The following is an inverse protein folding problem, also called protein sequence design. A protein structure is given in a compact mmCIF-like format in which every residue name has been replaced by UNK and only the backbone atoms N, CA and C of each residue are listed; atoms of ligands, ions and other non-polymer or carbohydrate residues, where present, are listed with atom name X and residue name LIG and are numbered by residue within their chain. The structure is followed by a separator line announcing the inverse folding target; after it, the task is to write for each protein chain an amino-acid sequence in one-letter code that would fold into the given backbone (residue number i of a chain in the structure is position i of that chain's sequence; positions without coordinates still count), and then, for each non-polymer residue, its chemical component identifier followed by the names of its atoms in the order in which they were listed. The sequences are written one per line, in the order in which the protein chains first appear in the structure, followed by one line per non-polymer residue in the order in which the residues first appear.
data_IF_681758365768
#
_entry.id   IF_681758365768
#
_cell.length_a   1.000
_cell.length_b   1.000
_cell.length_c   1.000
_cell.angle_alpha   90.00
_cell.angle_beta   90.00
_cell.angle_gamma   90.00
#
_symmetry.space_group_name_H-M   'P 1'
#
loop_
_entity.id
_entity.type
_entity.pdbx_description
1 polymer ?
#
# COMPACT_ATOMS: atom_id res chain seq x y z
N UNK A 1 19.21 26.51 -31.72
CA UNK A 1 19.80 25.74 -30.80
C UNK A 1 19.53 25.82 -29.84
N UNK A 2 19.46 24.54 -29.16
CA UNK A 2 20.03 24.69 -27.71
C UNK A 2 19.47 22.87 -27.33
N UNK A 3 20.67 22.76 -27.53
CA UNK A 3 21.24 21.20 -27.33
C UNK A 3 21.64 21.24 -26.12
N UNK A 4 21.06 19.78 -25.19
CA UNK A 4 21.71 19.09 -24.29
C UNK A 4 21.64 19.63 -23.17
N UNK A 5 20.18 19.86 -22.01
CA UNK A 5 20.28 18.48 -20.79
C UNK A 5 20.66 17.50 -20.88
N UNK A 6 22.14 17.49 -20.24
CA UNK A 6 22.82 16.47 -19.90
C UNK A 6 21.74 15.23 -19.03
N UNK A 7 22.12 13.88 -19.54
CA UNK A 7 21.39 12.69 -18.83
C UNK A 7 21.50 12.80 -17.14
N UNK A 8 22.81 13.06 -16.61
CA UNK A 8 22.96 13.60 -15.12
C UNK A 8 22.04 14.61 -14.63
N UNK A 9 21.69 15.62 -15.10
CA UNK A 9 20.71 16.88 -14.47
C UNK A 9 19.42 16.41 -14.62
N UNK A 10 19.09 16.06 -15.79
CA UNK A 10 17.39 14.53 -15.99
C UNK A 10 17.28 13.76 -14.67
N UNK A 11 18.03 12.93 -14.85
CA UNK A 11 18.28 11.87 -13.01
C UNK A 11 18.16 13.04 -11.68
N UNK A 12 19.31 14.11 -11.72
CA UNK A 12 19.33 14.50 -10.41
C UNK A 12 18.35 15.20 -9.96
N UNK A 13 17.29 16.24 -11.28
CA UNK A 13 15.88 16.36 -11.36
C UNK A 13 14.90 15.14 -10.04
N UNK A 14 14.75 14.25 -11.38
CA UNK A 14 14.51 12.83 -10.98
C UNK A 14 14.20 12.25 -9.92
N UNK A 15 15.89 12.44 -9.27
CA UNK A 15 15.80 11.44 -7.72
C UNK A 15 15.31 12.93 -6.80
N UNK A 16 15.14 13.95 -6.98
CA UNK A 16 15.00 15.33 -6.28
C UNK A 16 13.44 15.33 -6.00
N UNK A 17 12.83 14.46 -7.23
CA UNK A 17 11.34 14.90 -7.52
C UNK A 17 10.48 13.49 -6.86
N UNK A 18 11.09 12.35 -6.81
CA UNK A 18 10.89 11.30 -6.02
C UNK A 18 11.05 11.11 -4.97
N UNK A 19 12.24 11.44 -4.23
CA UNK A 19 12.59 11.96 -2.98
C UNK A 19 11.66 12.70 -2.25
N UNK A 20 11.01 13.93 -2.87
CA UNK A 20 10.47 14.69 -2.69
C UNK A 20 8.92 14.02 -2.06
N UNK A 21 8.12 13.55 -2.94
CA UNK A 21 7.21 12.98 -3.25
C UNK A 21 7.22 11.86 -1.91
N UNK A 22 8.37 10.79 -1.74
CA UNK A 22 8.64 10.03 -0.52
C UNK A 22 8.56 10.51 0.91
N UNK A 23 8.95 11.81 0.80
CA UNK A 23 8.78 12.75 1.80
C UNK A 23 7.57 12.48 2.35
N UNK A 24 6.69 13.31 1.24
CA UNK A 24 5.37 13.80 1.59
C UNK A 24 4.53 12.31 1.38
N UNK A 25 4.45 11.56 1.11
CA UNK A 25 3.32 10.06 1.62
C UNK A 25 3.94 9.42 2.65
N UNK A 26 5.04 9.48 3.58
CA UNK A 26 5.64 9.45 4.90
C UNK A 26 4.66 10.27 5.57
N UNK A 27 4.91 11.66 5.35
CA UNK A 27 4.19 12.18 6.44
C UNK A 27 2.60 12.31 6.70
N UNK A 28 2.32 11.91 5.20
CA UNK A 28 0.88 11.59 5.03
C UNK A 28 0.45 10.38 5.95
N UNK A 29 0.78 9.15 5.63
CA UNK A 29 0.73 7.92 6.44
C UNK A 29 0.99 7.92 7.92
N UNK A 30 2.56 8.93 8.22
CA UNK A 30 2.84 9.53 9.77
C UNK A 30 1.42 9.74 10.19
N UNK A 31 0.68 10.74 9.74
CA UNK A 31 -0.64 11.47 10.50
C UNK A 31 -1.69 10.94 10.38
N UNK A 32 -1.81 9.68 9.38
CA UNK A 32 -3.10 9.03 9.31
C UNK A 32 -3.21 8.14 9.92
N UNK A 33 -2.09 7.38 10.29
CA UNK A 33 -1.45 6.95 11.64
C UNK A 33 -1.87 6.97 12.86
N UNK A 34 -1.51 8.06 13.01
CA UNK A 34 -1.66 8.87 14.53
C UNK A 34 -2.81 9.40 14.48
N UNK A 35 -3.74 9.64 13.76
CA UNK A 35 -5.16 10.25 14.01
C UNK A 35 -6.21 9.47 13.55
N UNK A 36 -5.98 8.48 12.74
CA UNK A 36 -6.98 7.07 12.62
C UNK A 36 -6.97 6.09 13.67
N UNK A 37 -7.93 5.31 13.86
CA UNK A 37 -8.05 3.90 14.63
C UNK A 37 -8.01 3.16 13.88
N UNK A 38 -6.97 2.49 13.34
CA UNK A 38 -6.64 1.41 12.61
C UNK A 38 -7.27 0.29 13.13
N UNK A 39 -7.69 -0.05 13.97
CA UNK A 39 -8.72 -1.16 14.50
C UNK A 39 -10.09 -1.30 14.08
N UNK A 40 -10.45 -0.04 13.83
CA UNK A 40 -12.13 0.16 14.12
C UNK A 40 -12.55 1.24 13.33
N UNK A 41 -12.26 1.42 11.97
CA UNK A 41 -12.54 2.48 10.46
C UNK A 41 -13.78 2.16 10.57
N UNK A 42 -14.54 3.90 10.66
CA UNK A 42 -15.60 4.32 10.23
C UNK A 42 -15.89 4.41 8.86
N UNK A 43 -16.86 4.08 7.97
CA UNK A 43 -17.06 4.32 6.43
C UNK A 43 -16.21 5.82 5.65
N UNK A 44 -16.46 6.58 6.69
CA UNK A 44 -15.34 7.84 6.00
C UNK A 44 -14.02 7.55 5.78
N UNK A 45 -13.13 7.12 7.08
CA UNK A 45 -11.87 6.79 7.21
C UNK A 45 -11.78 5.41 6.36
N UNK A 46 -12.59 5.01 6.33
CA UNK A 46 -12.33 3.51 5.11
C UNK A 46 -12.37 4.20 3.58
N UNK A 47 -13.24 5.31 3.20
CA UNK A 47 -13.19 5.78 2.19
C UNK A 47 -12.02 6.93 1.50
N UNK A 48 -11.42 7.49 3.20
CA UNK A 48 -10.20 7.97 3.19
C UNK A 48 -8.76 7.16 3.21
N UNK A 49 -8.64 6.26 3.35
CA UNK A 49 -7.81 5.09 3.62
C UNK A 49 -7.41 3.95 2.44
N UNK A 50 -8.80 3.88 1.79
CA UNK A 50 -8.75 3.52 0.56
C UNK A 50 -7.67 4.64 -0.39
N UNK A 51 -7.69 5.70 -1.01
CA UNK A 51 -7.30 6.77 -1.53
C UNK A 51 -5.68 6.81 -1.26
N UNK A 52 -5.34 6.85 -0.01
CA UNK A 52 -3.85 6.76 0.90
C UNK A 52 -2.99 5.53 0.22
N UNK A 53 -4.15 4.20 0.55
CA UNK A 53 -3.43 2.86 0.41
C UNK A 53 -3.34 2.43 -1.66
N UNK A 54 -3.84 3.03 -2.23
CA UNK A 54 -3.94 3.11 -3.66
C UNK A 54 -2.44 4.09 -3.94
N UNK A 55 -2.30 5.10 -3.54
CA UNK A 55 -1.31 5.81 -3.80
C UNK A 55 0.46 5.06 -3.29
N UNK A 56 0.29 4.38 -2.33
CA UNK A 56 1.00 3.43 -1.73
C UNK A 56 1.96 2.74 -2.67
N UNK A 57 1.30 2.01 -3.75
CA UNK A 57 1.56 1.64 -5.02
C UNK A 57 2.97 1.25 -5.25
N UNK A 58 3.78 2.38 -5.66
CA UNK A 58 5.02 2.96 -6.04
C UNK A 58 5.84 2.96 -4.63
N UNK A 59 5.47 2.94 -3.17
CA UNK A 59 6.14 3.08 -2.00
C UNK A 59 6.28 2.19 -1.16
N UNK A 60 6.90 1.41 -1.60
CA UNK A 60 7.39 0.43 -1.26
C UNK A 60 7.98 0.32 0.34
N UNK A 61 7.17 -0.32 1.15
CA UNK A 61 7.45 -0.32 2.92
C UNK A 61 6.85 0.78 3.93
N UNK A 62 6.32 1.92 2.46
CA UNK A 62 5.83 3.41 3.61
C UNK A 62 4.28 2.80 4.01
N UNK A 63 4.07 3.15 4.96
CA UNK A 63 2.84 2.90 5.55
C UNK A 63 2.01 1.10 5.49
N UNK A 64 2.85 0.33 5.74
CA UNK A 64 2.42 -0.91 5.85
C UNK A 64 1.67 -1.17 7.19
N UNK A 65 1.45 -0.23 8.22
CA UNK A 65 0.59 -0.48 8.98
C UNK A 65 -0.77 0.09 8.34
N UNK A 66 -1.19 1.36 7.24
CA UNK A 66 -2.30 1.26 6.95
C UNK A 66 -2.79 0.04 5.81
N UNK A 67 -1.69 0.03 5.46
CA UNK A 67 -2.20 -1.65 4.65
C UNK A 67 -2.72 -2.86 5.45
N UNK A 68 -1.76 -2.91 6.65
CA UNK A 68 -2.40 -4.09 7.84
C UNK A 68 -4.08 -3.92 7.72
N UNK A 69 -4.22 -2.51 8.36
CA UNK A 69 -5.85 -2.26 8.89
C UNK A 69 -6.26 -2.18 7.34
N UNK A 70 -6.16 -1.51 6.31
CA UNK A 70 -6.72 -2.32 5.28
C UNK A 70 -7.17 -3.69 4.74
N UNK A 71 -6.26 -4.40 5.17
CA UNK A 71 -6.50 -6.24 4.77
C UNK A 71 -7.18 -6.37 6.15
N UNK A 72 -7.50 -6.04 7.19
CA UNK A 72 -8.54 -6.17 8.58
C UNK A 72 -9.78 -5.92 8.48
N UNK A 73 -10.09 -4.25 7.36
CA UNK A 73 -11.05 -3.95 7.34
C UNK A 73 -12.16 -5.11 6.24
N UNK A 74 -13.52 -5.03 6.88
CA UNK A 74 -14.04 -6.18 6.41
C UNK A 74 -14.61 -5.48 4.71
N UNK A 75 -14.01 -4.47 4.27
CA UNK A 75 -14.36 -3.89 3.11
C UNK A 75 -13.44 -4.59 1.80
N UNK A 76 -14.18 -5.15 1.36
CA UNK A 76 -13.52 -5.96 -0.29
C UNK A 76 -13.17 -4.81 -1.27
N UNK A 77 -13.15 -3.59 -1.26
CA UNK A 77 -12.78 -2.71 -1.87
C UNK A 77 -10.78 -2.67 -1.62
N UNK A 78 -10.98 -1.79 -0.04
CA UNK A 78 -9.77 -1.58 0.68
C UNK A 78 -9.05 -2.75 0.66
N UNK A 79 -9.21 -3.83 1.24
CA UNK A 79 -9.28 -5.48 1.42
C UNK A 79 -8.53 -5.62 -0.52
N UNK A 80 -9.09 -5.34 -1.24
CA UNK A 80 -8.12 -5.87 -2.55
C UNK A 80 -7.20 -4.65 -3.13
N UNK A 81 -7.59 -3.18 -2.73
CA UNK A 81 -6.00 -2.32 -2.62
C UNK A 81 -4.90 -3.00 -1.88
N UNK A 82 -5.19 -2.70 -1.12
CA UNK A 82 -4.10 -3.08 0.29
C UNK A 82 -2.93 -4.68 -0.72
N UNK A 83 -4.54 -5.81 -1.08
CA UNK A 83 -3.44 -7.30 -1.62
C UNK A 83 -2.48 -6.66 -3.01
N UNK A 84 -3.38 -6.05 -3.62
CA UNK A 84 -2.54 -5.01 -4.67
C UNK A 84 -1.31 -4.63 -4.33
N UNK A 85 -1.46 -3.72 -3.60
CA UNK A 85 -0.32 -2.83 -3.29
C UNK A 85 0.76 -4.28 -2.89
N UNK A 86 0.50 -5.15 -1.69
CA UNK A 86 1.31 -6.05 -1.78
C UNK A 86 2.11 -7.38 -2.74
N UNK A 87 0.94 -7.41 -3.50
CA UNK A 87 1.72 -8.06 -4.94
C UNK A 87 2.70 -7.11 -5.89
N UNK A 88 2.88 -5.93 -5.88
CA UNK A 88 4.17 -5.23 -5.94
C UNK A 88 5.23 -5.01 -5.37
N UNK A 89 5.39 -4.99 -4.06
CA UNK A 89 6.30 -4.94 -2.94
C UNK A 89 6.79 -6.17 -3.32
N UNK A 90 7.91 -6.06 -2.67
CA UNK A 90 8.56 -7.16 -2.31
C UNK A 90 7.82 -8.33 -1.38
N UNK A 91 8.15 -9.24 -1.79
CA UNK A 91 7.56 -10.97 -0.95
C UNK A 91 7.66 -10.65 0.76
N UNK A 92 8.91 -9.83 0.86
CA UNK A 92 9.74 -10.02 2.38
C UNK A 92 8.34 -9.15 2.84
N UNK A 93 7.47 -8.31 3.06
CA UNK A 93 6.49 -7.45 3.30
C UNK A 93 5.27 -8.23 3.78
N UNK A 94 4.55 -9.13 2.60
CA UNK A 94 3.55 -10.54 2.70
C UNK A 94 3.94 -11.49 3.26
N UNK A 95 4.82 -11.44 3.53
CA UNK A 95 5.43 -13.00 4.16
C UNK A 95 5.78 -12.84 5.77
N UNK A 96 6.11 -11.03 6.16
CA UNK A 96 5.66 -10.79 7.08
C UNK A 96 4.69 -11.42 8.46
N UNK A 97 4.90 -12.31 9.87
CA UNK A 97 4.01 -12.74 10.36
C UNK A 97 2.27 -12.47 10.24
N UNK A 98 2.30 -10.68 10.72
CA UNK A 98 1.00 -10.33 11.17
C UNK A 98 0.50 -9.90 9.58
N UNK A 99 1.33 -10.02 8.89
CA UNK A 99 0.51 -9.53 7.04
C UNK A 99 0.06 -10.67 6.39
N UNK A 100 0.80 -11.88 6.75
CA UNK A 100 0.82 -12.95 6.11
C UNK A 100 -0.49 -13.81 6.97
N UNK A 101 -1.00 -13.45 8.33
CA UNK A 101 -2.04 -13.95 8.88
C UNK A 101 -3.33 -13.83 8.20
N UNK A 102 -3.20 -12.14 8.13
CA UNK A 102 -4.17 -11.42 7.03
C UNK A 102 -4.98 -11.95 5.87
N UNK A 103 -3.44 -12.39 5.16
CA UNK A 103 -3.43 -12.63 3.67
C UNK A 103 -4.39 -14.01 3.98
N UNK A 104 -4.02 -15.27 5.06
CA UNK A 104 -4.72 -16.20 5.03
C UNK A 104 -5.91 -16.29 5.56
N UNK A 105 -6.24 -15.42 6.29
CA UNK A 105 -7.77 -15.25 6.68
C UNK A 105 -8.59 -14.74 5.50
N UNK A 106 -8.21 -13.55 4.76
CA UNK A 106 -8.79 -13.39 3.44
C UNK A 106 -9.15 -14.04 2.23
N UNK A 107 -7.84 -14.90 2.28
CA UNK A 107 -7.97 -16.28 1.29
C UNK A 107 -8.69 -17.20 1.62
N UNK A 108 -9.45 -17.39 2.91
CA UNK A 108 -10.59 -18.54 3.16
C UNK A 108 -11.68 -17.61 3.82
N UNK A 109 -11.76 -16.40 4.13
CA UNK A 109 -13.28 -16.13 4.58
C UNK A 109 -14.11 -14.90 3.26
N UNK A 110 -13.04 -14.80 2.71
CA UNK A 110 -13.78 -13.49 1.15
C UNK A 110 -15.20 -14.35 0.47
N UNK A 111 -15.64 -13.81 0.34
CA UNK A 111 -16.95 -14.09 -0.62
C UNK A 111 -16.16 -13.55 -2.03
N UNK A 112 -15.57 -12.33 -2.31
CA UNK A 112 -14.85 -11.93 -3.16
C UNK A 112 -14.13 -13.37 -3.98
N UNK A 113 -13.87 -13.34 -5.92
CA UNK A 113 -13.27 -14.07 -5.84
C UNK A 113 -11.75 -13.81 -6.26
N UNK A 114 -11.75 -12.24 -6.88
CA UNK A 114 -10.85 -11.45 -7.30
C UNK A 114 -9.54 -11.51 -5.73
N UNK A 115 -10.15 -10.70 -4.54
CA UNK A 115 -9.33 -10.93 -3.25
C UNK A 115 -8.61 -12.56 -2.94
N UNK A 116 -9.80 -13.23 -3.44
CA UNK A 116 -9.33 -14.54 -2.48
C UNK A 116 -8.15 -15.35 -3.64
N UNK A 117 -8.47 -15.17 -5.25
CA UNK A 117 -7.27 -15.26 -6.10
C UNK A 117 -5.88 -14.76 -5.77
N UNK A 118 -5.74 -13.45 -5.47
CA UNK A 118 -4.81 -12.47 -5.20
C UNK A 118 -4.03 -13.05 -4.15
N UNK A 119 -5.18 -12.64 -2.60
CA UNK A 119 -4.13 -13.52 -1.63
C UNK A 119 -3.43 -14.74 -1.62
N UNK A 120 -4.38 -15.95 -2.66
CA UNK A 120 -3.65 -17.36 -2.49
C UNK A 120 -2.49 -17.13 -3.54
N UNK A 121 -2.84 -16.30 -4.47
CA UNK A 121 -1.52 -15.39 -5.07
C UNK A 121 0.30 -15.56 -3.82
N UNK A 122 -0.62 -14.18 -3.32
CA UNK A 122 0.75 -13.82 -2.49
C UNK A 122 1.09 -14.93 -1.60
N UNK A 123 0.25 -15.88 -1.28
CA UNK A 123 0.79 -16.41 0.01
C UNK A 123 1.80 -17.63 -0.51
N UNK A 124 1.86 -17.67 -1.90
CA UNK A 124 2.46 -18.63 -2.83
C UNK A 124 4.22 -17.96 -3.17
N UNK A 125 3.92 -16.45 -3.14
CA UNK A 125 4.91 -15.45 -3.64
C UNK A 125 6.34 -15.41 -3.33
#
# INVERSE_FOLDING_TARGET
MLGLRTRSEKSKIKLRYECSNEIEIRKICTFVETHLSLSNLSDDEVACLQYIVQDLYEHEGIGLPLIQAALRSDDGNLQYHALSVLKEWSPSYSQQAATRELIEHIAVKTKDKEDRKLAKYLLKK
#
